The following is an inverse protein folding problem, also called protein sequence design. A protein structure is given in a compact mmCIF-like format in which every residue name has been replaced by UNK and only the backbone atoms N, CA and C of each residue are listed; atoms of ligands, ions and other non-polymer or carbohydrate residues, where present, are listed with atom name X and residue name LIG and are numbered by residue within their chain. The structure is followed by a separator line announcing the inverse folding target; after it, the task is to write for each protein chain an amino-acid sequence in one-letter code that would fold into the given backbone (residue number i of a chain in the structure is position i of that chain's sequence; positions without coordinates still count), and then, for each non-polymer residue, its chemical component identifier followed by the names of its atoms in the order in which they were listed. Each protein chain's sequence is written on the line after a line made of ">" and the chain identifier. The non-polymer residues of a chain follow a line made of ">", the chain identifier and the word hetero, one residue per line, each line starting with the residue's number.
data_IF_365024449418
#
_entry.id   IF_365024449418
#
_cell.length_a   1.000
_cell.length_b   1.000
_cell.length_c   1.000
_cell.angle_alpha   90.00
_cell.angle_beta   90.00
_cell.angle_gamma   90.00
#
_symmetry.space_group_name_H-M   'P 1'
#
loop_
_entity.id
_entity.type
_entity.pdbx_description
1 polymer ?
#
# COMPACT_ATOMS: atom_id res chain seq x y z
N UNK A 1 12.83 20.35 2.39
CA UNK A 1 13.85 19.58 1.95
C UNK A 1 12.37 18.63 1.80
N UNK A 2 13.27 17.09 0.73
CA UNK A 2 12.26 16.44 1.47
C UNK A 2 12.49 15.24 1.68
N UNK A 3 11.60 14.46 2.50
CA UNK A 3 11.78 13.75 3.78
C UNK A 3 11.17 12.19 3.03
N UNK A 4 11.25 11.15 2.92
CA UNK A 4 10.60 9.67 2.71
C UNK A 4 11.01 8.71 3.41
N UNK A 5 9.58 8.46 3.72
CA UNK A 5 9.93 6.93 4.40
C UNK A 5 8.94 5.90 3.82
N UNK A 6 9.94 4.83 3.53
CA UNK A 6 9.82 3.47 2.78
C UNK A 6 8.89 2.97 3.97
N UNK A 7 7.63 2.62 2.99
CA UNK A 7 7.41 1.27 3.56
C UNK A 7 7.27 0.13 2.73
N UNK A 8 7.81 -1.47 3.17
CA UNK A 8 8.21 -2.87 2.54
C UNK A 8 7.80 -3.46 3.46
N UNK A 9 7.28 -4.54 2.71
CA UNK A 9 6.59 -5.73 3.53
C UNK A 9 7.70 -6.80 3.43
N UNK A 10 7.56 -7.46 4.78
CA UNK A 10 8.15 -8.65 5.53
C UNK A 10 9.88 -8.48 5.32
N UNK A 11 10.50 -9.30 6.09
CA UNK A 11 11.75 -9.89 6.41
C UNK A 11 12.07 -10.08 4.68
N UNK A 12 11.51 -10.60 3.82
CA UNK A 12 11.87 -11.14 2.57
C UNK A 12 12.26 -9.98 1.28
N UNK A 13 11.78 -8.50 1.51
CA UNK A 13 12.17 -7.47 0.87
C UNK A 13 13.09 -6.95 1.19
N UNK A 14 13.47 -6.47 2.38
CA UNK A 14 14.23 -5.40 3.02
C UNK A 14 15.91 -6.72 2.95
N UNK A 15 15.36 -8.34 3.47
CA UNK A 15 16.78 -9.10 3.38
C UNK A 15 16.91 -9.76 1.50
N UNK A 16 16.12 -9.11 0.87
CA UNK A 16 16.79 -9.67 -0.69
C UNK A 16 17.25 -8.13 -1.19
N UNK A 17 17.15 -7.34 -0.41
CA UNK A 17 17.81 -6.30 -0.96
C UNK A 17 17.52 -5.23 -1.73
N UNK A 18 15.63 -5.31 -1.61
CA UNK A 18 15.23 -4.58 -2.87
C UNK A 18 15.21 -3.43 -2.58
N UNK A 19 15.02 -2.86 -1.00
CA UNK A 19 14.87 -1.34 -0.25
C UNK A 19 16.27 -0.54 -1.06
N UNK A 20 17.35 -1.20 -0.72
CA UNK A 20 18.73 -0.55 -1.31
C UNK A 20 19.14 0.02 -2.17
N UNK A 21 18.56 -0.22 -3.26
CA UNK A 21 18.61 0.60 -4.60
C UNK A 21 17.89 1.77 -4.74
N UNK A 22 17.08 1.99 -3.78
CA UNK A 22 16.06 3.07 -3.78
C UNK A 22 17.10 3.73 -2.36
N UNK A 23 17.22 3.19 -0.90
CA UNK A 23 18.14 4.08 0.14
C UNK A 23 19.45 4.84 -0.54
N UNK A 24 20.27 3.84 -1.35
CA UNK A 24 21.21 4.19 -1.99
C UNK A 24 20.98 5.82 -3.14
N UNK A 25 19.95 5.97 -3.84
CA UNK A 25 19.54 6.58 -4.93
C UNK A 25 19.20 8.04 -3.87
N UNK A 26 18.52 7.55 -2.90
CA UNK A 26 18.18 8.47 -1.77
C UNK A 26 19.02 9.49 -1.24
N UNK A 27 19.78 8.75 -0.77
CA UNK A 27 21.59 8.75 0.01
C UNK A 27 22.52 9.80 -1.05
N UNK A 28 22.34 9.30 -2.38
CA UNK A 28 23.24 10.11 -3.20
C UNK A 28 22.21 11.31 -3.49
N UNK A 29 20.97 11.43 -3.40
CA UNK A 29 20.18 12.78 -3.74
C UNK A 29 20.63 13.58 -2.36
N UNK A 30 20.82 13.37 -1.01
CA UNK A 30 21.34 13.42 0.00
C UNK A 30 19.79 14.33 1.08
N UNK A 31 18.86 13.68 0.26
CA UNK A 31 17.14 13.12 0.82
C UNK A 31 17.38 11.92 2.03
N UNK A 32 16.88 13.23 3.33
CA UNK A 32 16.79 11.93 4.02
C UNK A 32 15.55 11.26 4.41
N UNK A 33 16.14 9.67 4.70
CA UNK A 33 14.89 8.95 4.45
C UNK A 33 15.05 7.75 5.94
N UNK A 34 13.45 7.11 5.82
CA UNK A 34 13.62 6.17 7.09
C UNK A 34 12.75 4.76 6.07
N UNK A 35 12.79 3.39 7.09
CA UNK A 35 12.48 2.32 6.20
C UNK A 35 11.80 1.77 7.90
N UNK A 36 10.16 1.59 7.02
CA UNK A 36 9.00 0.45 8.11
C UNK A 36 9.34 -0.47 7.20
N UNK A 37 9.56 -1.78 8.14
CA UNK A 37 9.61 -3.00 7.20
C UNK A 37 8.63 -4.06 8.13
N UNK A 38 7.96 -4.09 9.14
CA UNK A 38 7.05 -4.32 10.26
C UNK A 38 5.93 -4.55 9.54
N UNK A 39 5.19 -4.96 8.07
CA UNK A 39 4.70 -5.62 7.73
C UNK A 39 4.40 -6.38 7.04
N UNK A 40 3.29 -7.56 7.42
CA UNK A 40 3.17 -9.02 7.63
C UNK A 40 2.39 -9.18 6.11
N UNK A 41 2.16 -10.36 5.45
CA UNK A 41 1.72 -10.86 4.09
C UNK A 41 -0.05 -10.40 4.17
N UNK A 42 -0.24 -10.35 5.21
CA UNK A 42 -2.01 -10.03 5.83
C UNK A 42 -1.73 -8.62 6.89
N UNK A 43 -1.94 -7.71 5.99
CA UNK A 43 -1.75 -6.51 7.17
C UNK A 43 -2.20 -6.28 8.07
N UNK A 44 -2.34 -5.89 9.29
CA UNK A 44 -3.19 -6.23 10.42
C UNK A 44 -3.31 -4.74 10.62
N UNK A 45 -4.29 -4.17 10.92
CA UNK A 45 -4.72 -2.47 11.32
C UNK A 45 -3.50 -1.86 12.47
N UNK A 46 -3.00 -2.90 13.47
CA UNK A 46 -2.29 -2.88 14.59
C UNK A 46 -0.72 -2.13 14.10
N UNK A 47 -0.55 -2.71 12.96
CA UNK A 47 0.99 -2.74 12.18
C UNK A 47 0.64 -1.62 11.34
N UNK A 48 -0.49 -1.31 10.76
CA UNK A 48 -0.74 -0.23 9.85
C UNK A 48 -0.89 1.47 11.02
N UNK A 49 -1.59 1.48 12.13
CA UNK A 49 -1.26 2.51 13.60
C UNK A 49 0.38 2.82 14.10
N UNK A 50 1.11 1.40 14.18
CA UNK A 50 2.38 1.37 14.05
C UNK A 50 3.38 2.00 13.24
N UNK A 51 2.95 2.09 12.02
CA UNK A 51 3.97 2.63 10.46
C UNK A 51 3.35 4.30 10.66
N UNK A 52 1.73 4.29 11.05
CA UNK A 52 1.24 5.60 11.20
C UNK A 52 2.30 6.60 12.43
N UNK A 53 2.17 6.05 13.28
CA UNK A 53 3.13 6.55 14.63
C UNK A 53 4.41 6.85 13.80
N UNK A 54 4.90 6.21 13.50
CA UNK A 54 6.05 6.27 12.97
C UNK A 54 6.50 7.08 11.89
N UNK A 55 5.56 7.09 10.68
CA UNK A 55 5.49 8.52 9.81
C UNK A 55 5.15 9.89 10.67
N UNK A 56 4.58 10.02 11.89
CA UNK A 56 4.45 10.88 12.74
C UNK A 56 5.33 11.47 13.53
N UNK A 57 6.08 10.78 13.45
CA UNK A 57 7.38 11.09 14.51
C UNK A 57 8.66 11.74 13.39
N UNK A 58 8.57 10.89 12.03
CA UNK A 58 9.24 10.90 11.09
C UNK A 58 8.84 12.34 10.45
N UNK A 59 7.62 12.68 10.03
CA UNK A 59 7.02 13.68 9.47
C UNK A 59 7.44 14.27 7.76
N UNK A 60 7.46 12.69 7.06
CA UNK A 60 7.37 12.57 5.58
C UNK A 60 6.72 13.68 5.01
N UNK A 61 7.41 13.88 3.91
CA UNK A 61 6.48 14.73 2.79
C UNK A 61 6.53 13.93 1.62
N UNK A 62 7.11 12.30 1.28
CA UNK A 62 6.79 11.55 0.53
C UNK A 62 6.94 9.97 0.76
N UNK A 63 6.14 8.97 0.63
CA UNK A 63 5.82 8.26 0.99
C UNK A 63 5.99 6.73 0.16
N UNK A 64 7.11 6.18 0.01
CA UNK A 64 7.54 4.96 -0.90
C UNK A 64 7.07 3.75 -0.14
N UNK A 65 5.83 2.84 -1.25
CA UNK A 65 5.39 1.69 -0.97
C UNK A 65 5.79 1.01 -1.33
N UNK A 66 6.97 0.24 -1.10
CA UNK A 66 7.80 -1.28 -2.00
C UNK A 66 7.18 -2.67 -2.10
N UNK A 67 6.47 -3.34 -2.43
CA UNK A 67 6.22 -4.69 -2.43
C UNK A 67 4.78 -4.93 -3.35
N UNK A 68 4.61 -6.41 -2.62
CA UNK A 68 3.18 -7.16 -3.09
C UNK A 68 1.67 -6.08 -3.02
N UNK A 69 0.62 -6.43 -2.95
CA UNK A 69 -0.38 -5.52 -2.82
C UNK A 69 -0.45 -5.84 -1.48
N UNK A 70 -0.16 -6.32 -0.35
CA UNK A 70 -0.17 -6.57 1.27
C UNK A 70 0.32 -5.13 1.55
N UNK A 71 1.83 -4.87 1.21
CA UNK A 71 2.87 -3.86 1.23
C UNK A 71 2.20 -2.59 0.68
N UNK A 72 1.51 -2.20 -0.44
CA UNK A 72 1.01 -1.24 -0.54
C UNK A 72 -0.44 -0.87 0.14
N UNK A 73 -1.33 -2.21 0.44
CA UNK A 73 -2.09 -1.82 0.86
C UNK A 73 -1.84 -0.88 2.13
N UNK A 74 -0.76 -1.97 3.46
CA UNK A 74 -0.77 -1.06 4.65
C UNK A 74 -0.10 0.24 4.37
N UNK A 75 0.59 0.59 3.12
CA UNK A 75 1.34 1.59 3.17
C UNK A 75 0.15 3.22 3.37
N UNK A 76 -0.92 2.50 2.09
CA UNK A 76 -2.19 3.35 1.64
C UNK A 76 -3.04 3.85 3.49
N UNK A 77 -2.86 2.53 4.32
CA UNK A 77 -4.03 2.37 5.62
C UNK A 77 -2.41 3.55 6.38
N UNK A 78 -1.75 3.16 6.14
CA UNK A 78 -0.86 3.92 7.23
C UNK A 78 -0.32 5.45 6.84
N UNK A 79 -0.56 5.62 5.38
CA UNK A 79 -0.24 7.14 4.78
C UNK A 79 -1.74 7.92 5.33
N UNK A 80 -2.91 7.08 5.37
CA UNK A 80 -4.37 7.59 5.68
C UNK A 80 -4.64 8.03 6.98
N UNK A 81 -4.43 7.13 7.92
CA UNK A 81 -3.49 7.54 9.14
C UNK A 81 -2.85 8.68 10.01
N UNK A 82 -1.42 8.53 9.00
CA UNK A 82 -0.61 9.55 9.52
C UNK A 82 -1.12 10.86 8.49
N UNK A 83 -2.16 10.79 7.74
CA UNK A 83 -2.73 12.36 7.63
C UNK A 83 -4.12 12.41 8.51
N UNK A 84 -4.94 11.54 8.81
CA UNK A 84 -5.81 11.61 9.37
C UNK A 84 -5.66 11.00 10.20
N UNK A 85 -5.44 11.18 11.79
CA UNK A 85 -4.98 10.18 13.11
C UNK A 85 -6.94 10.02 13.48
N UNK A 86 -7.81 10.49 13.54
CA UNK A 86 -8.83 10.42 13.87
C UNK A 86 -9.53 9.43 13.28
N UNK A 87 -9.22 9.03 11.89
CA UNK A 87 -10.47 8.61 10.96
C UNK A 87 -10.42 7.17 11.50
N UNK A 88 -11.95 6.81 12.00
CA UNK A 88 -12.36 5.97 12.24
C UNK A 88 -12.85 4.39 11.00
N UNK A 89 -12.19 3.52 11.61
CA UNK A 89 -12.45 2.49 10.36
C UNK A 89 -13.64 1.45 10.36
N UNK A 90 -14.37 1.29 11.04
CA UNK A 90 -15.60 0.99 11.84
C UNK A 90 -16.60 1.62 10.70
N UNK A 91 -16.74 3.01 10.49
CA UNK A 91 -17.49 3.49 9.54
C UNK A 91 -17.19 3.86 8.29
N UNK A 92 -15.82 3.25 8.32
CA UNK A 92 -14.73 3.22 6.79
C UNK A 92 -14.98 2.26 5.64
N UNK A 93 -15.07 0.90 6.47
CA UNK A 93 -15.46 -0.06 5.78
C UNK A 93 -16.52 -0.40 5.09
N UNK A 94 -16.00 -1.05 3.51
CA UNK A 94 -17.32 -1.20 2.98
C UNK A 94 -18.73 -2.22 3.03
N UNK A 95 -19.37 -1.97 3.50
CA UNK A 95 -20.85 -3.11 3.98
C UNK A 95 -20.85 -3.21 2.19
N UNK A 96 -20.96 -2.64 1.21
CA UNK A 96 -21.47 -3.03 -0.19
C UNK A 96 -20.21 -2.32 -1.02
N UNK A 97 -19.66 -3.41 -1.98
CA UNK A 97 -18.54 -3.18 -3.13
C UNK A 97 -18.92 -1.65 -3.66
N UNK A 98 -19.92 -1.23 -3.63
CA UNK A 98 -20.20 -0.03 -4.65
C UNK A 98 -19.55 1.26 -3.51
N UNK A 99 -19.06 1.80 -4.30
CA UNK A 99 -18.42 3.29 -3.59
C UNK A 99 -19.36 4.64 -3.66
N UNK A 100 -20.63 4.40 -5.17
CA UNK A 100 -21.10 5.45 -4.80
C UNK A 100 -22.34 5.08 -3.48
N UNK A 101 -22.36 4.31 -3.16
CA UNK A 101 -23.36 3.56 -1.78
C UNK A 101 -23.69 4.10 -0.45
N UNK A 102 -22.06 4.16 -0.21
CA UNK A 102 -21.41 4.09 0.71
C UNK A 102 -21.80 6.19 1.47
N UNK A 103 -22.22 5.96 2.90
CA UNK A 103 -22.41 6.95 3.76
C UNK A 103 -21.74 7.93 4.55
N UNK A 104 -20.75 7.08 4.26
CA UNK A 104 -18.89 7.58 5.25
C UNK A 104 -18.55 8.40 4.12
N UNK A 105 -18.07 9.58 4.37
CA UNK A 105 -17.28 10.55 3.71
C UNK A 105 -15.55 10.71 3.70
N UNK A 106 -14.67 9.53 3.29
CA UNK A 106 -13.45 9.23 3.18
C UNK A 106 -12.53 10.71 3.35
N UNK A 107 -11.81 10.91 4.42
CA UNK A 107 -11.20 11.85 4.23
C UNK A 107 -10.03 12.64 3.05
N UNK A 108 -10.07 13.68 2.71
CA UNK A 108 -9.17 13.99 2.18
C UNK A 108 -7.29 13.92 2.29
N UNK A 109 -6.74 13.00 1.01
CA UNK A 109 -5.41 12.52 1.20
C UNK A 109 -4.58 14.09 0.53
N UNK A 110 -3.46 13.35 0.90
CA UNK A 110 -2.37 13.89 -0.14
C UNK A 110 -2.26 15.79 0.65
N UNK A 111 -2.66 15.89 1.74
CA UNK A 111 -1.77 17.26 2.33
C UNK A 111 -0.53 17.16 2.90
N UNK A 112 -0.06 15.74 3.49
CA UNK A 112 1.17 16.18 4.09
C UNK A 112 1.95 15.41 3.18
N UNK A 113 1.59 14.28 2.56
CA UNK A 113 2.62 13.65 1.94
C UNK A 113 2.21 12.77 0.83
N UNK A 114 3.20 13.05 -0.41
CA UNK A 114 2.61 12.18 -1.64
C UNK A 114 3.27 10.42 -1.54
N UNK A 115 2.51 9.92 -2.18
CA UNK A 115 2.14 8.44 -1.53
C UNK A 115 2.81 7.93 -3.32
N UNK A 116 3.83 7.17 -3.34
CA UNK A 116 4.48 6.73 -4.70
C UNK A 116 4.40 4.73 -3.96
N UNK A 117 3.85 4.12 -5.20
CA UNK A 117 3.84 2.75 -5.07
C UNK A 117 4.79 2.50 -6.36
N UNK A 118 5.58 1.02 -5.90
CA UNK A 118 6.33 0.23 -6.53
C UNK A 118 6.15 -1.35 -6.05
N UNK A 119 5.61 -1.98 -6.93
CA UNK A 119 5.24 -3.08 -7.40
C UNK A 119 6.20 -3.82 -7.33
N UNK A 120 6.31 -5.22 -6.71
CA UNK A 120 7.68 -6.44 -6.57
C UNK A 120 6.52 -8.09 -7.28
N UNK A 121 5.09 -7.57 -7.63
CA UNK A 121 4.35 -8.73 -7.96
C UNK A 121 3.64 -8.07 -8.82
N UNK A 122 3.32 -9.27 -9.73
CA UNK A 122 2.11 -8.85 -10.95
C UNK A 122 0.89 -9.34 -10.48
N UNK A 123 -0.45 -8.59 -10.61
CA UNK A 123 -1.42 -9.51 -10.62
C UNK A 123 -2.56 -8.34 -9.73
N UNK A 124 -1.88 -7.70 -8.69
CA UNK A 124 -2.83 -6.94 -7.78
C UNK A 124 -3.39 -5.61 -8.27
N UNK A 125 -2.85 -4.83 -8.68
CA UNK A 125 -2.59 -4.00 -9.51
C UNK A 125 -2.99 -2.62 -8.29
N UNK A 126 -2.33 -2.92 -7.17
CA UNK A 126 -3.07 -1.95 -6.17
C UNK A 126 -2.38 -0.72 -5.97
N UNK A 127 -1.06 -0.75 -6.92
CA UNK A 127 -0.57 0.36 -7.21
C UNK A 127 -1.00 1.58 -8.22
N UNK A 128 -2.24 0.71 -8.47
CA UNK A 128 -3.25 1.30 -9.81
C UNK A 128 -4.77 1.66 -8.94
N UNK A 129 -5.00 1.08 -7.74
CA UNK A 129 -6.55 1.06 -7.20
C UNK A 129 -6.40 1.53 -6.29
N UNK A 130 -8.00 2.07 -6.43
CA UNK A 130 -8.68 3.15 -5.02
C UNK A 130 -8.86 2.22 -3.52
N UNK A 131 -7.83 0.87 -3.67
CA UNK A 131 -8.36 0.02 -2.61
C UNK A 131 -7.81 -0.11 -1.72
N UNK A 132 -7.48 -0.52 -0.46
CA UNK A 132 -6.78 -1.38 0.16
C UNK A 132 -7.61 -2.29 1.81
N UNK A 133 -7.09 -3.58 1.78
CA UNK A 133 -7.63 -4.35 2.28
C UNK A 133 -6.76 -4.47 3.56
N UNK A 134 -7.09 -3.87 4.79
CA UNK A 134 -6.56 -4.45 6.51
C UNK A 134 -7.54 -5.76 7.16
N UNK A 135 -6.70 -6.16 7.68
CA UNK A 135 -7.26 -7.14 8.66
C UNK A 135 -6.75 -6.16 10.30
N UNK A 136 -8.26 -6.98 10.85
CA UNK A 136 -8.37 -6.24 12.06
C UNK A 136 -8.17 -7.69 13.13
N UNK A 137 -6.81 -7.66 13.26
CA UNK A 137 -6.56 -8.93 14.39
C UNK A 137 -7.27 -9.75 15.50
N UNK A 138 -7.91 -8.71 16.17
CA UNK A 138 -8.95 -9.13 17.14
C UNK A 138 -10.65 -9.64 17.12
N UNK A 139 -10.40 -9.19 15.84
CA UNK A 139 -12.28 -10.06 15.50
C UNK A 139 -12.25 -10.78 13.97
N UNK A 140 -10.66 -10.84 13.81
CA UNK A 140 -10.40 -11.74 12.35
C UNK A 140 -10.95 -10.85 10.92
N UNK A 141 -11.93 -10.26 11.18
CA UNK A 141 -12.73 -9.52 10.04
C UNK A 141 -11.38 -8.87 9.02
N UNK A 142 -11.69 -8.95 7.80
CA UNK A 142 -11.04 -8.29 6.53
C UNK A 142 -12.22 -7.13 6.45
N UNK A 143 -11.11 -5.85 6.64
CA UNK A 143 -11.96 -4.32 5.99
C UNK A 143 -11.54 -3.86 4.98
N UNK A 144 -12.32 -4.15 3.98
CA UNK A 144 -12.01 -3.25 2.56
C UNK A 144 -12.56 -2.10 2.31
N UNK A 145 -11.02 -1.24 2.67
CA UNK A 145 -11.18 0.44 2.17
C UNK A 145 -11.46 0.70 0.96
N UNK A 146 -12.27 1.57 0.37
CA UNK A 146 -12.34 1.92 -1.27
C UNK A 146 -12.55 3.16 -1.40
N UNK A 147 -11.90 3.98 -1.71
CA UNK A 147 -11.70 5.84 -1.90
C UNK A 147 -11.14 5.68 -3.01
N UNK A 148 -11.46 6.78 -4.04
CA UNK A 148 -10.20 7.38 -4.98
C UNK A 148 -9.11 8.19 -3.99
N UNK A 149 -9.20 8.65 -3.17
CA UNK A 149 -8.14 9.22 -1.52
C UNK A 149 -6.85 8.23 -1.56
N UNK A 150 -7.49 7.06 -1.77
CA UNK A 150 -6.52 5.79 -1.81
C UNK A 150 -5.44 5.42 -3.15
N UNK A 151 -5.63 5.87 -3.85
CA UNK A 151 -5.23 6.03 -5.50
C UNK A 151 -3.94 7.04 -4.50
N UNK A 152 -2.65 5.87 -5.11
CA UNK A 152 -1.35 6.12 -5.61
C UNK A 152 -1.16 7.46 -6.44
N UNK A 153 -0.08 8.32 -5.70
CA UNK A 153 -0.43 9.85 -6.48
C UNK A 153 0.64 9.32 -8.12
N UNK A 154 2.05 7.80 -7.86
CA UNK A 154 2.67 7.72 -8.90
C UNK A 154 2.91 6.58 -8.59
N UNK A 155 2.63 5.36 -9.67
CA UNK A 155 2.98 4.16 -9.55
C UNK A 155 4.41 3.94 -10.73
N UNK A 156 5.46 3.12 -10.01
CA UNK A 156 6.59 3.11 -10.53
C UNK A 156 6.80 2.06 -10.96
N UNK A 157 6.72 1.20 -11.74
CA UNK A 157 6.42 -0.46 -12.69
C UNK A 157 8.29 -0.70 -13.16
N UNK A 158 9.07 -1.08 -12.15
CA UNK A 158 10.01 -1.93 -13.12
C UNK A 158 9.65 -3.37 -12.82
N UNK A 159 9.91 -4.10 -14.26
CA UNK A 159 10.01 -5.44 -14.07
C UNK A 159 10.96 -5.89 -13.16
N UNK A 160 12.05 -5.78 -13.55
CA UNK A 160 13.09 -6.35 -12.45
C UNK A 160 12.65 -6.30 -11.01
N UNK A 161 11.77 -5.39 -10.48
CA UNK A 161 11.36 -5.90 -9.07
C UNK A 161 10.95 -6.91 -9.15
N UNK A 162 10.67 -7.94 -10.24
CA UNK A 162 9.15 -8.62 -10.09
C UNK A 162 10.19 -9.78 -10.73
N UNK A 163 11.11 -10.08 -11.46
CA UNK A 163 12.05 -11.45 -11.79
C UNK A 163 12.31 -12.27 -11.02
N UNK A 164 12.76 -11.84 -9.39
CA UNK A 164 13.39 -12.70 -8.63
C UNK A 164 11.80 -13.48 -7.81
N UNK A 165 10.63 -13.30 -8.29
CA UNK A 165 9.40 -13.78 -7.49
C UNK A 165 9.35 -15.26 -7.52
N UNK A 166 8.89 -15.83 -6.79
CA UNK A 166 8.63 -17.50 -6.44
C UNK A 166 7.93 -17.78 -7.56
N UNK A 167 7.83 -19.09 -8.10
CA UNK A 167 6.71 -19.63 -9.16
C UNK A 167 5.69 -19.72 -8.48
N UNK A 168 5.27 -19.94 -7.57
CA UNK A 168 4.10 -20.12 -7.00
C UNK A 168 3.42 -18.66 -6.72
N UNK A 169 4.26 -17.48 -6.19
CA UNK A 169 3.53 -16.24 -6.26
C UNK A 169 3.45 -15.74 -8.08
N UNK A 170 4.22 -16.16 -8.70
CA UNK A 170 4.19 -15.89 -10.31
C UNK A 170 2.84 -16.15 -11.01
N UNK A 171 3.05 -17.64 -10.51
CA UNK A 171 0.64 -18.26 -11.05
C UNK A 171 -0.38 -17.70 -10.19
N UNK A 172 -0.08 -17.36 -8.66
CA UNK A 172 -0.96 -16.92 -8.05
C UNK A 172 -1.45 -15.47 -8.54
N UNK A 173 -0.36 -14.56 -8.93
CA UNK A 173 -0.81 -13.47 -9.34
C UNK A 173 -1.46 -13.29 -10.59
N UNK A 174 -0.68 -14.04 -11.52
CA UNK A 174 -0.85 -14.24 -12.58
C UNK A 174 -2.30 -14.70 -13.11
N UNK A 175 -2.78 -15.66 -12.32
CA UNK A 175 -4.07 -16.19 -12.57
C UNK A 175 -5.09 -15.17 -11.66
N UNK A 176 -4.55 -14.20 -10.91
CA UNK A 176 -5.35 -12.91 -10.41
C UNK A 176 -5.45 -11.66 -11.30
N UNK A 177 -4.79 -11.81 -12.01
CA UNK A 177 -4.78 -10.73 -12.94
C UNK A 177 -5.40 -11.28 -14.49
N UNK A 178 -5.32 -12.40 -14.72
CA UNK A 178 -6.66 -12.91 -15.42
C UNK A 178 -8.23 -12.93 -15.25
N UNK A 179 -8.30 -12.75 -13.89
CA UNK A 179 -9.22 -12.68 -13.19
C UNK A 179 -9.95 -11.98 -13.11
N UNK A 180 -9.12 -10.59 -12.78
CA UNK A 180 -9.38 -9.11 -13.31
C UNK A 180 -9.74 -8.88 -14.29
N UNK A 181 -8.93 -9.15 -15.14
CA UNK A 181 -9.01 -9.01 -16.84
C UNK A 181 -10.79 -9.54 -17.60
N UNK A 182 -11.53 -10.44 -17.33
CA UNK A 182 -11.90 -11.20 -17.19
C UNK A 182 -13.29 -10.38 -16.69
N UNK A 183 -13.24 -10.42 -15.38
CA UNK A 183 -14.30 -9.82 -14.55
C UNK A 183 -14.94 -8.68 -15.08
N UNK A 184 -13.96 -7.62 -15.51
CA UNK A 184 -13.93 -6.65 -16.31
C UNK A 184 -14.67 -6.44 -18.05
N UNK A 185 -13.76 -7.38 -18.41
CA UNK A 185 -14.34 -7.86 -20.15
C UNK A 185 -16.11 -7.90 -19.88
N UNK A 186 -16.55 -8.91 -19.01
CA UNK A 186 -17.68 -9.38 -18.53
C UNK A 186 -18.49 -7.94 -18.47
N UNK A 187 -18.22 -7.58 -17.07
CA UNK A 187 -19.20 -5.82 -16.96
C UNK A 187 -18.68 -5.06 -17.80
N UNK A 188 -18.17 -4.91 -18.45
CA UNK A 188 -18.45 -3.53 -19.30
C UNK A 188 -18.73 -3.95 -20.68
N UNK A 189 -19.62 -5.28 -21.21
CA UNK A 189 -19.77 -5.68 -22.61
C UNK A 189 -21.46 -5.12 -22.38
#
# INVERSE_FOLDING_TARGET
>A
EICACLVGSEMCIRDSGYTKPIEDKLDQMGIVHTCFSDVAPDPSLASAKAGAKAMTAFEPDCIIALGGGSAMDAGKVMWMLYENPDADFSDMSMDFMDIRKRVYTFPKMGKKAYFVAIPTSSGTGSEVTPFAIITDQDTGVKWPLADYELLPDMAIVDTNNMMSAPKGLTRASGIDVMTHAIAVSYTHL
#
